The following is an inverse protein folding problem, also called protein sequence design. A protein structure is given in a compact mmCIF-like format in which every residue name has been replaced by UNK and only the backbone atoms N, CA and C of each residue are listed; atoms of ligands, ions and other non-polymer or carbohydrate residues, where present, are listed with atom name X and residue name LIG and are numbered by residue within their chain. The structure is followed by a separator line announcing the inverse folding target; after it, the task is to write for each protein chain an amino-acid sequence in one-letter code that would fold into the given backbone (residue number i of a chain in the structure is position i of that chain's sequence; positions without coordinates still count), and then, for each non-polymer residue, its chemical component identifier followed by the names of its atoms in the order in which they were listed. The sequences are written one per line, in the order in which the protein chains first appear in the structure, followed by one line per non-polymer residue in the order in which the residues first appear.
data_IF_202861369677
#
_entry.id   IF_202861369677
#
_cell.length_a   1.000
_cell.length_b   1.000
_cell.length_c   1.000
_cell.angle_alpha   90.00
_cell.angle_beta   90.00
_cell.angle_gamma   90.00
#
_symmetry.space_group_name_H-M   'P 1'
#
loop_
_entity.id
_entity.type
_entity.pdbx_description
1 polymer ?
#
# COMPACT_ATOMS: atom_id res chain seq x y z
N UNK A 1 -41.39 -20.71 21.30
CA UNK A 1 -40.79 -20.32 20.62
C UNK A 1 -39.81 -19.05 20.02
N UNK A 2 -38.92 -19.01 19.31
CA UNK A 2 -38.00 -17.74 19.72
C UNK A 2 -36.29 -18.40 20.15
N UNK A 3 -35.50 -19.19 19.66
CA UNK A 3 -34.06 -18.63 20.35
C UNK A 3 -33.27 -19.42 18.57
N UNK A 4 -33.49 -19.17 17.42
CA UNK A 4 -32.82 -19.78 16.34
C UNK A 4 -32.92 -18.67 15.83
N UNK A 5 -31.69 -18.08 15.37
CA UNK A 5 -31.36 -16.78 14.59
C UNK A 5 -29.90 -15.95 14.44
N UNK A 6 -29.07 -16.52 15.63
CA UNK A 6 -27.59 -15.94 15.49
C UNK A 6 -26.70 -16.73 15.46
N UNK A 7 -26.70 -17.60 14.60
CA UNK A 7 -25.37 -18.25 14.08
C UNK A 7 -24.79 -18.43 12.75
N UNK A 8 -25.78 -17.84 11.92
CA UNK A 8 -25.41 -17.70 10.81
C UNK A 8 -24.25 -16.58 9.76
N UNK A 9 -23.75 -15.78 10.68
CA UNK A 9 -23.45 -14.67 10.40
C UNK A 9 -21.22 -14.61 10.79
N UNK A 10 -21.08 -15.79 11.10
CA UNK A 10 -19.72 -15.97 11.43
C UNK A 10 -18.76 -16.74 10.27
N UNK A 11 -19.65 -17.55 9.76
CA UNK A 11 -18.61 -18.55 8.73
C UNK A 11 -18.83 -17.51 7.32
N UNK A 12 -19.21 -16.34 6.90
CA UNK A 12 -18.76 -15.55 5.63
C UNK A 12 -17.62 -15.30 5.56
N UNK A 13 -17.11 -14.39 6.93
CA UNK A 13 -15.91 -13.41 7.13
C UNK A 13 -14.68 -13.62 6.65
N UNK A 14 -14.48 -15.48 6.83
CA UNK A 14 -12.89 -15.99 6.62
C UNK A 14 -12.86 -15.87 4.58
N UNK A 15 -14.31 -16.60 4.02
CA UNK A 15 -13.52 -16.69 2.61
C UNK A 15 -13.55 -15.55 1.71
N UNK A 16 -14.17 -14.00 2.42
CA UNK A 16 -14.19 -13.28 1.81
C UNK A 16 -12.71 -12.21 2.01
N UNK A 17 -12.42 -12.01 3.19
CA UNK A 17 -10.68 -11.77 3.24
C UNK A 17 -9.65 -12.60 2.96
N UNK A 18 -10.25 -13.98 2.32
CA UNK A 18 -9.13 -14.86 1.65
C UNK A 18 -8.89 -14.34 0.29
N UNK A 19 -10.21 -14.48 -0.41
CA UNK A 19 -10.32 -13.91 -1.89
C UNK A 19 -9.96 -12.75 -2.11
N UNK A 20 -10.04 -11.13 -1.26
CA UNK A 20 -9.50 -9.91 -1.07
C UNK A 20 -8.12 -10.04 -1.26
N UNK A 21 -7.42 -11.11 -0.10
CA UNK A 21 -5.70 -11.10 -0.22
C UNK A 21 -5.45 -12.05 -1.21
N UNK A 22 -5.99 -12.53 -1.92
CA UNK A 22 -5.40 -13.39 -3.08
C UNK A 22 -5.10 -12.41 -4.42
N UNK A 23 -6.55 -11.95 -4.69
CA UNK A 23 -6.58 -10.84 -5.87
C UNK A 23 -5.91 -9.97 -5.62
N UNK A 24 -5.23 -9.51 -4.70
CA UNK A 24 -4.55 -8.09 -4.35
C UNK A 24 -3.26 -8.81 -4.57
N UNK A 25 -2.97 -9.95 -3.34
CA UNK A 25 -1.54 -9.97 -3.85
C UNK A 25 -1.46 -10.67 -5.69
N UNK A 26 -1.72 -10.87 -6.06
CA UNK A 26 -2.13 -11.52 -7.46
C UNK A 26 -1.55 -9.97 -8.66
N UNK A 27 -2.19 -8.87 -8.14
CA UNK A 27 -1.82 -7.55 -8.81
C UNK A 27 -0.24 -7.20 -8.13
N UNK A 28 -0.25 -7.25 -7.30
CA UNK A 28 0.92 -6.65 -6.54
C UNK A 28 2.11 -7.31 -6.81
N UNK A 29 2.06 -8.59 -7.39
CA UNK A 29 3.42 -9.39 -8.20
C UNK A 29 3.83 -8.98 -9.29
N UNK A 30 2.92 -7.86 -10.15
CA UNK A 30 3.07 -7.59 -11.42
C UNK A 30 4.29 -6.73 -11.13
N UNK A 31 4.13 -5.90 -9.91
CA UNK A 31 4.80 -4.50 -9.78
C UNK A 31 6.54 -4.99 -9.92
N UNK A 32 7.01 -4.27 -10.70
CA UNK A 32 8.82 -4.16 -10.73
C UNK A 32 9.00 -4.53 -9.24
N UNK A 33 9.82 -5.70 -8.64
CA UNK A 33 10.50 -5.50 -7.29
C UNK A 33 11.64 -5.28 -7.09
N UNK A 34 11.77 -4.23 -5.94
CA UNK A 34 12.74 -3.50 -5.89
C UNK A 34 13.13 -3.94 -4.50
N UNK A 35 14.27 -4.14 -3.86
CA UNK A 35 14.43 -4.39 -2.66
C UNK A 35 14.47 -3.28 -1.90
N UNK A 36 13.62 -3.46 -0.34
CA UNK A 36 13.24 -1.83 0.53
C UNK A 36 14.74 -1.26 0.72
N UNK A 37 16.02 -1.66 0.45
CA UNK A 37 17.44 -1.18 0.05
C UNK A 37 17.85 -0.10 -0.63
N UNK A 38 17.28 -0.18 -2.01
CA UNK A 38 17.18 0.52 -3.14
C UNK A 38 16.10 2.10 -2.52
N UNK A 39 15.72 1.72 -1.49
CA UNK A 39 14.94 3.52 -1.08
C UNK A 39 15.16 3.32 0.37
N UNK A 40 15.74 4.74 1.05
CA UNK A 40 15.89 5.10 2.07
C UNK A 40 14.31 4.83 2.88
N UNK A 41 13.64 5.26 2.33
CA UNK A 41 12.05 5.25 2.85
C UNK A 41 11.05 3.90 3.10
N UNK A 42 12.12 3.04 1.98
CA UNK A 42 11.55 1.66 2.12
C UNK A 42 12.21 0.63 3.25
N UNK A 43 13.49 0.78 3.23
CA UNK A 43 14.33 0.45 4.07
C UNK A 43 13.59 0.97 5.58
N UNK A 44 13.35 2.78 5.61
CA UNK A 44 12.71 2.56 6.87
C UNK A 44 11.28 1.79 7.78
N UNK A 45 10.30 1.38 6.20
CA UNK A 45 9.30 0.83 6.43
C UNK A 45 9.75 -1.15 6.70
N UNK A 46 10.80 -0.91 6.15
CA UNK A 46 11.07 -2.62 6.86
C UNK A 46 11.64 -2.62 7.70
N UNK A 47 12.57 -1.26 8.43
CA UNK A 47 13.44 -1.51 9.89
C UNK A 47 12.09 -1.29 10.72
N UNK A 48 11.29 -0.77 9.88
CA UNK A 48 10.50 -0.45 11.32
C UNK A 48 9.43 -2.29 11.58
N UNK A 49 9.08 -2.71 10.77
CA UNK A 49 8.11 -3.43 10.60
C UNK A 49 8.80 -4.72 11.28
N UNK A 50 10.26 -4.63 11.01
CA UNK A 50 11.19 -6.49 11.76
C UNK A 50 11.70 -5.58 13.52
N UNK A 51 11.27 -4.32 13.70
CA UNK A 51 11.07 -3.91 15.09
C UNK A 51 9.53 -4.29 15.90
N UNK A 52 8.79 -4.11 14.89
CA UNK A 52 7.61 -4.81 15.63
C UNK A 52 7.44 -6.07 15.44
N UNK A 53 8.15 -7.05 14.65
CA UNK A 53 8.28 -8.44 14.86
C UNK A 53 8.70 -8.98 15.92
N UNK A 54 9.76 -8.00 16.84
CA UNK A 54 10.45 -7.98 18.29
C UNK A 54 9.87 -7.62 19.69
N UNK A 55 8.90 -6.92 19.42
CA UNK A 55 8.34 -6.70 20.61
C UNK A 55 7.18 -7.41 20.92
N UNK A 56 6.50 -7.24 22.58
CA UNK A 56 6.26 -8.22 23.52
C UNK A 56 4.80 -8.06 23.04
N UNK A 57 3.98 -9.53 22.55
CA UNK A 57 3.21 -9.57 21.89
C UNK A 57 2.72 -9.68 20.39
N UNK A 58 3.64 -9.69 19.87
CA UNK A 58 3.99 -9.90 18.13
C UNK A 58 3.56 -11.41 17.72
N UNK A 59 3.19 -12.29 19.17
CA UNK A 59 2.75 -13.39 18.49
C UNK A 59 1.42 -13.29 18.56
N UNK A 60 0.57 -12.31 18.75
CA UNK A 60 -1.02 -12.11 19.00
C UNK A 60 -1.02 -11.15 17.42
N UNK A 61 -1.49 -11.60 16.47
CA UNK A 61 -1.87 -11.26 15.17
C UNK A 61 -2.36 -9.35 14.99
N UNK A 62 -3.02 -9.59 16.06
CA UNK A 62 -3.46 -8.16 15.97
C UNK A 62 -3.32 -7.41 16.51
N UNK A 63 -1.94 -7.51 17.93
CA UNK A 63 -1.16 -6.70 18.47
C UNK A 63 -0.50 -6.71 17.54
N UNK A 64 0.23 -7.05 16.26
CA UNK A 64 1.24 -7.17 15.19
C UNK A 64 0.66 -6.18 14.66
N UNK A 65 -0.54 -6.61 13.70
CA UNK A 65 -0.91 -5.70 12.76
C UNK A 65 -1.33 -4.95 12.96
N UNK A 66 -1.91 -4.33 14.05
CA UNK A 66 -1.72 -2.83 14.65
C UNK A 66 -0.34 -1.83 14.67
N UNK A 67 0.65 -2.67 15.12
CA UNK A 67 2.11 -2.00 15.44
C UNK A 67 2.27 -1.45 13.91
N UNK A 68 2.24 -2.45 12.98
CA UNK A 68 2.94 -2.00 11.65
C UNK A 68 1.99 -1.09 11.06
N UNK A 69 0.47 -0.85 11.33
CA UNK A 69 -0.33 -0.10 10.53
C UNK A 69 -0.14 1.21 11.20
N UNK A 70 -0.20 1.63 12.63
CA UNK A 70 0.52 2.44 13.30
C UNK A 70 1.44 3.51 12.85
N UNK A 71 3.04 2.51 12.81
CA UNK A 71 3.76 3.16 12.42
C UNK A 71 4.45 3.41 11.30
N UNK A 72 3.54 2.68 10.37
CA UNK A 72 3.94 2.87 8.64
C UNK A 72 3.15 4.23 8.35
N UNK A 73 2.06 4.27 8.79
CA UNK A 73 1.49 5.96 8.91
C UNK A 73 2.26 6.64 9.31
N UNK A 74 2.99 6.96 10.29
CA UNK A 74 3.94 7.82 10.94
C UNK A 74 5.16 7.63 9.99
N UNK A 75 5.23 7.22 9.37
CA UNK A 75 6.35 7.31 8.26
C UNK A 75 6.54 7.97 7.05
N UNK A 76 5.36 8.71 6.64
CA UNK A 76 4.84 9.48 5.36
C UNK A 76 5.79 9.65 4.49
N UNK A 77 5.81 8.13 3.79
CA UNK A 77 6.73 8.30 2.59
C UNK A 77 5.37 8.20 1.37
N UNK A 78 4.82 8.93 1.35
CA UNK A 78 4.27 9.66 0.43
C UNK A 78 5.14 10.51 -0.81
N UNK A 79 5.29 9.62 -2.24
CA UNK A 79 6.03 10.41 -3.17
C UNK A 79 7.00 9.36 -3.55
N UNK A 80 7.28 8.24 -2.73
CA UNK A 80 8.51 7.16 -2.87
C UNK A 80 7.77 5.82 -3.88
N UNK A 81 8.04 6.13 -4.75
CA UNK A 81 7.51 4.40 -5.79
C UNK A 81 7.87 3.23 -5.17
N UNK A 82 9.20 3.11 -4.34
CA UNK A 82 9.80 1.44 -3.76
C UNK A 82 8.62 1.64 -2.56
N UNK A 83 8.85 2.81 -1.54
CA UNK A 83 8.41 2.38 -0.22
C UNK A 83 6.33 1.95 -0.42
N UNK A 84 5.88 3.36 -1.39
CA UNK A 84 4.56 3.27 -2.12
C UNK A 84 4.17 1.50 -2.22
N UNK A 85 4.96 1.02 -3.56
CA UNK A 85 4.44 -0.49 -3.48
C UNK A 85 4.66 -1.61 -2.06
N UNK A 86 5.72 -1.56 -1.33
CA UNK A 86 6.34 -2.52 -0.36
C UNK A 86 4.71 -1.56 1.04
N UNK A 87 4.71 -0.82 0.96
CA UNK A 87 2.90 -0.60 1.97
C UNK A 87 1.72 -1.11 1.56
N UNK A 88 1.88 -0.81 0.16
CA UNK A 88 0.37 -1.30 -0.56
C UNK A 88 0.67 -3.18 -0.46
N UNK A 89 1.65 -3.90 -0.52
CA UNK A 89 1.83 -5.41 0.25
C UNK A 89 1.66 -5.62 1.27
N UNK A 90 2.33 -4.98 1.94
CA UNK A 90 2.11 -5.45 3.72
C UNK A 90 0.58 -5.01 4.29
N UNK A 91 -0.12 -3.85 3.62
CA UNK A 91 -1.64 -3.96 3.80
C UNK A 91 -2.49 -4.79 3.28
N UNK A 92 -1.71 -5.19 1.69
CA UNK A 92 -2.82 -6.25 1.05
C UNK A 92 -2.76 -7.54 2.11
N UNK A 93 -1.65 -8.00 3.27
CA UNK A 93 -1.50 -8.90 3.43
C UNK A 93 -2.40 -9.35 4.56
N UNK A 94 -2.62 -8.05 5.31
CA UNK A 94 -3.64 -7.85 6.46
C UNK A 94 -4.99 -7.79 6.11
N UNK A 95 -5.39 -7.96 4.83
CA UNK A 95 -6.53 -7.54 4.51
C UNK A 95 -6.93 -6.48 4.18
N UNK A 96 -6.05 -5.51 4.05
CA UNK A 96 -6.65 -4.01 4.32
C UNK A 96 -6.42 -3.50 2.71
N UNK A 97 -7.67 -3.84 1.75
CA UNK A 97 -7.59 -3.81 0.77
C UNK A 97 -7.96 -2.37 -0.08
N UNK A 98 -8.86 -1.94 0.76
CA UNK A 98 -8.89 -0.15 0.38
C UNK A 98 -7.85 0.83 0.83
N UNK A 99 -6.88 0.28 1.80
CA UNK A 99 -5.85 0.99 2.24
C UNK A 99 -4.50 0.68 1.22
N UNK A 100 -4.18 -0.86 0.66
CA UNK A 100 -3.21 -0.61 -0.11
C UNK A 100 -3.49 -0.05 -1.54
N UNK A 101 -4.78 0.29 -1.95
CA UNK A 101 -5.29 1.18 -2.78
C UNK A 101 -4.44 2.51 -3.23
N UNK A 102 -4.65 2.93 -1.71
CA UNK A 102 -4.45 4.29 -1.14
C UNK A 102 -2.94 4.31 -1.28
N UNK A 103 -2.33 3.51 -1.00
CA UNK A 103 -1.29 3.39 -1.41
C UNK A 103 -0.51 3.45 -2.64
N UNK A 104 -0.53 3.15 -3.64
CA UNK A 104 -1.25 2.76 -4.90
C UNK A 104 -2.01 3.97 -5.74
N UNK A 105 -2.92 4.55 -5.36
CA UNK A 105 -3.22 5.76 -6.08
C UNK A 105 -2.01 7.08 -5.41
N UNK A 106 -0.95 6.88 -4.42
CA UNK A 106 0.08 7.96 -4.50
C UNK A 106 1.33 7.75 -5.97
N UNK A 107 1.14 6.12 -5.78
CA UNK A 107 2.03 5.65 -7.10
C UNK A 107 1.48 6.56 -8.59
N UNK A 108 0.57 6.26 -8.58
CA UNK A 108 -0.45 7.42 -10.27
C UNK A 108 -0.10 8.96 -9.78
N UNK A 109 0.01 9.49 -8.80
CA UNK A 109 0.84 10.49 -8.94
C UNK A 109 1.80 11.02 -8.91
N UNK A 110 2.61 10.05 -8.74
CA UNK A 110 4.15 10.08 -8.72
C UNK A 110 4.76 10.37 -9.79
N UNK A 111 5.37 11.86 -9.58
CA UNK A 111 6.48 12.17 -10.98
C UNK A 111 7.39 10.67 -11.04
N UNK A 112 8.20 10.62 -9.75
CA UNK A 112 9.52 9.35 -9.97
C UNK A 112 8.99 8.17 -10.76
N UNK A 113 7.87 7.97 -10.59
CA UNK A 113 7.07 6.50 -11.33
C UNK A 113 6.71 6.66 -12.94
N UNK A 114 7.44 5.25 -13.46
CA UNK A 114 7.18 5.29 -15.18
C UNK A 114 5.85 5.17 -15.36
N UNK A 115 5.71 5.56 -16.37
CA UNK A 115 4.54 5.39 -16.95
C UNK A 115 3.77 4.09 -16.77
N UNK A 116 4.51 2.71 -17.38
CA UNK A 116 4.17 1.66 -17.12
C UNK A 116 3.66 1.42 -15.36
N UNK A 117 4.42 1.57 -14.59
CA UNK A 117 4.18 1.68 -13.02
C UNK A 117 3.03 2.51 -12.59
N UNK A 118 2.82 3.79 -13.14
CA UNK A 118 1.43 4.37 -13.02
C UNK A 118 -0.10 3.89 -13.36
N UNK A 119 0.55 3.06 -15.00
CA UNK A 119 -0.70 2.40 -15.63
C UNK A 119 -1.08 1.04 -14.58
N UNK A 120 -0.28 0.17 -13.80
CA UNK A 120 -0.49 -0.83 -13.39
C UNK A 120 -1.30 -0.59 -11.76
N UNK A 121 -0.59 0.38 -11.30
CA UNK A 121 -1.43 1.23 -9.97
C UNK A 121 -2.44 1.62 -10.25
N UNK A 122 -2.66 2.48 -11.26
CA UNK A 122 -4.50 2.57 -12.00
C UNK A 122 -4.94 1.72 -12.22
N UNK A 123 -4.57 0.52 -12.97
CA UNK A 123 -5.71 -0.63 -13.20
C UNK A 123 -5.94 -1.04 -11.78
N UNK A 124 -5.12 -1.14 -11.43
CA UNK A 124 -5.64 -1.40 -9.72
C UNK A 124 -7.10 -1.04 -8.64
N UNK A 125 -6.46 0.47 -8.87
CA UNK A 125 -7.52 1.07 -8.13
C UNK A 125 -8.49 1.46 -8.98
N UNK A 126 -8.69 1.80 -10.28
CA UNK A 126 -9.70 2.26 -11.45
C UNK A 126 -10.12 1.13 -11.98
N UNK A 127 -9.30 -0.15 -12.27
CA UNK A 127 -9.95 -0.88 -13.17
C UNK A 127 -9.23 -0.52 -14.88
N UNK A 128 -9.90 -1.11 -15.88
CA UNK A 128 -9.48 -0.37 -17.58
C UNK A 128 -9.86 0.87 -17.35
N UNK A 129 -9.93 1.93 -16.53
CA UNK A 129 -10.24 3.04 -16.75
C UNK A 129 -8.61 4.22 -17.19
N UNK A 130 -8.75 4.75 -18.08
CA UNK A 130 -7.46 5.61 -18.22
C UNK A 130 -6.31 6.19 -17.28
N UNK A 131 -5.17 6.41 -17.14
CA UNK A 131 -4.42 7.31 -16.29
C UNK A 131 -5.03 8.55 -16.22
N UNK A 132 -5.65 9.01 -14.50
CA UNK A 132 -6.18 10.24 -14.36
C UNK A 132 -4.44 11.11 -14.85
N UNK A 133 -4.71 12.42 -15.50
CA UNK A 133 -3.85 13.67 -15.65
C UNK A 133 -2.86 13.68 -14.41
N UNK A 134 -1.44 13.43 -14.44
CA UNK A 134 -0.86 13.72 -13.07
C UNK A 134 -0.87 15.51 -12.72
N UNK A 135 -1.26 15.40 -11.44
CA UNK A 135 -1.87 16.53 -10.86
C UNK A 135 -0.22 17.25 -11.04
N UNK A 136 -0.46 18.56 -11.55
CA UNK A 136 0.44 19.71 -11.71
C UNK A 136 0.80 20.18 -10.59
N UNK A 137 1.28 19.84 -9.70
CA UNK A 137 1.49 21.05 -8.75
C UNK A 137 2.08 22.49 -8.87
N UNK A 138 0.89 23.15 -9.32
CA UNK A 138 0.71 24.78 -9.38
C UNK A 138 2.25 25.39 -8.58
N UNK A 139 3.05 25.69 -9.87
CA UNK A 139 4.39 26.82 -9.25
C UNK A 139 5.15 26.02 -8.58
N UNK A 140 6.26 25.31 -9.41
CA UNK A 140 7.65 25.66 -9.31
C UNK A 140 8.25 25.84 -10.40
N UNK A 141 7.99 26.98 -11.27
CA UNK A 141 8.63 27.19 -12.15
C UNK A 141 10.27 27.24 -12.17
N UNK A 142 10.35 26.14 -13.04
CA UNK A 142 12.06 26.02 -12.89
C UNK A 142 12.75 27.49 -13.05
N UNK A 143 13.65 28.04 -12.10
CA UNK A 143 14.21 28.90 -11.77
C UNK A 143 15.50 28.86 -13.33
N UNK A 144 14.72 29.50 -14.44
CA UNK A 144 16.05 29.68 -15.37
C UNK A 144 17.43 30.51 -15.23
N UNK A 145 18.33 29.14 -14.92
CA UNK A 145 19.51 29.66 -14.79
C UNK A 145 20.34 30.42 -15.80
N UNK A 146 19.94 31.90 -15.81
CA UNK A 146 20.52 32.74 -16.12
C UNK A 146 22.24 32.69 -16.17
N UNK A 147 23.12 32.16 -17.00
CA UNK A 147 23.83 32.24 -16.88
C UNK A 147 24.87 33.43 -17.09
N UNK A 148 25.29 34.25 -16.09
CA UNK A 148 26.21 35.16 -16.34
C UNK A 148 27.59 35.15 -15.80
#
# INVERSE_FOLDING_TARGET
MRYLCTAFLLLALPLTLKAQTEDCKSVLAKFPKYPPESSILAKQVSDYVDKCKERPGAEDPDFLKNCIVVGMRSLAVSGNYVAAVHMAGIECEQGNEGVSKNWLGLIINNQNASEEERMLANQFVNGDKPLPAPMRTPGLQQGTINKY
#
